data_IF_520953997754
#
_entry.id   IF_520953997754
#
_cell.length_a   1.000
_cell.length_b   1.000
_cell.length_c   1.000
_cell.angle_alpha   90.00
_cell.angle_beta   90.00
_cell.angle_gamma   90.00
#
_symmetry.space_group_name_H-M   'P 1'
#
loop_
_entity.id
_entity.type
_entity.pdbx_description
1 polymer ?
#
# COMPACT_ATOMS: atom_id res chain seq x y z
N UNK A 1 21.09 -6.87 -12.73
CA UNK A 1 20.48 -8.03 -12.53
C UNK A 1 18.80 -7.91 -12.59
N UNK A 2 18.12 -8.46 -13.18
CA UNK A 2 16.82 -8.22 -13.40
C UNK A 2 15.76 -8.73 -12.44
N UNK A 3 16.32 -8.99 -11.40
CA UNK A 3 15.20 -8.95 -10.10
C UNK A 3 16.03 -8.26 -9.26
N UNK A 4 14.95 -7.53 -8.39
CA UNK A 4 14.95 -6.62 -7.76
C UNK A 4 14.50 -6.86 -6.31
N UNK A 5 15.10 -6.90 -4.90
CA UNK A 5 14.78 -7.07 -3.55
C UNK A 5 14.23 -6.17 -2.56
N UNK A 6 13.60 -6.17 -1.65
CA UNK A 6 13.35 -5.40 -1.00
C UNK A 6 12.61 -5.75 0.58
N UNK A 7 11.97 -4.87 1.24
CA UNK A 7 11.46 -5.97 2.61
C UNK A 7 10.17 -4.55 2.87
N UNK A 8 9.76 -5.44 3.96
CA UNK A 8 8.19 -4.83 4.77
C UNK A 8 9.07 -3.71 5.64
N UNK A 9 8.43 -2.48 5.78
CA UNK A 9 8.19 -1.60 6.97
C UNK A 9 9.60 -1.13 7.60
N UNK A 10 9.91 -2.09 8.35
CA UNK A 10 11.19 -1.65 9.89
C UNK A 10 12.22 -2.79 9.23
N UNK A 11 13.94 -1.79 8.89
CA UNK A 11 15.13 -2.63 8.96
C UNK A 11 15.70 -2.57 10.23
N UNK A 12 15.61 -3.88 10.54
CA UNK A 12 16.09 -4.50 12.20
C UNK A 12 17.50 -4.11 12.35
N UNK A 13 18.17 -3.96 11.22
CA UNK A 13 19.84 -3.46 11.52
C UNK A 13 19.69 -2.42 11.91
N UNK A 14 18.52 -1.44 11.89
CA UNK A 14 18.89 0.00 12.27
C UNK A 14 18.47 -0.04 13.86
N UNK A 15 19.42 0.67 14.60
CA UNK A 15 18.78 0.86 16.03
C UNK A 15 17.85 2.28 16.38
N UNK A 16 16.37 1.60 17.22
CA UNK A 16 15.33 2.35 17.33
C UNK A 16 14.95 3.10 16.04
N UNK A 17 14.71 2.69 15.06
CA UNK A 17 14.41 3.11 13.51
C UNK A 17 12.80 2.74 13.10
N UNK A 18 12.15 2.08 13.90
CA UNK A 18 11.01 1.80 13.57
C UNK A 18 9.85 2.74 12.88
N UNK A 19 9.27 2.85 11.81
CA UNK A 19 8.37 4.05 10.91
C UNK A 19 6.96 3.89 11.39
N UNK A 20 7.03 2.90 12.45
CA UNK A 20 5.16 2.52 12.73
C UNK A 20 5.09 3.08 14.37
N UNK A 21 5.80 3.96 14.72
CA UNK A 21 4.83 3.97 16.22
C UNK A 21 3.44 4.58 15.91
N UNK A 22 2.92 4.05 17.22
CA UNK A 22 1.34 4.52 16.67
C UNK A 22 0.70 5.21 18.31
N UNK A 23 -0.40 5.70 17.74
CA UNK A 23 -1.21 6.01 19.19
C UNK A 23 -2.23 5.75 19.05
N UNK A 24 -2.65 4.60 20.09
CA UNK A 24 -4.04 4.33 20.26
C UNK A 24 -5.33 5.31 20.27
N UNK A 25 -6.43 5.47 19.79
CA UNK A 25 -7.46 6.60 19.79
C UNK A 25 -8.16 6.35 21.40
N UNK A 26 -7.93 5.29 22.25
CA UNK A 26 -8.21 5.42 23.39
C UNK A 26 -7.07 6.33 24.64
N UNK A 27 -6.05 6.02 23.84
CA UNK A 27 -4.87 7.19 24.75
C UNK A 27 -4.58 8.14 24.33
N UNK A 28 -5.25 8.53 23.28
CA UNK A 28 -5.39 10.04 22.42
C UNK A 28 -6.34 10.49 23.13
N UNK A 29 -7.19 9.98 23.45
CA UNK A 29 -8.69 10.63 23.97
C UNK A 29 -8.37 10.91 25.37
N UNK A 30 -7.67 10.42 26.03
CA UNK A 30 -6.95 10.70 27.27
C UNK A 30 -6.12 11.69 27.66
N UNK A 31 -5.57 12.12 26.44
CA UNK A 31 -4.81 13.49 26.69
C UNK A 31 -5.96 14.45 26.80
N UNK A 32 -4.53 15.42 27.62
CA UNK A 32 -5.22 17.12 27.42
C UNK A 32 -5.50 17.31 26.39
N UNK A 33 -6.37 18.51 25.58
CA UNK A 33 -6.82 18.63 24.54
C UNK A 33 -5.81 19.41 23.93
N UNK A 34 -4.84 20.61 24.50
CA UNK A 34 -3.68 21.02 24.06
C UNK A 34 -2.59 20.39 23.40
N UNK A 35 -2.70 18.88 24.19
CA UNK A 35 -1.62 17.82 24.01
C UNK A 35 -1.87 17.07 23.00
N UNK A 36 -3.14 16.81 22.32
CA UNK A 36 -3.21 15.78 21.50
C UNK A 36 -2.62 16.17 20.37
N UNK A 37 -2.55 17.27 19.51
CA UNK A 37 -1.99 17.50 17.95
C UNK A 37 -0.74 17.38 18.59
N UNK A 38 0.07 17.88 19.70
CA UNK A 38 1.58 17.45 19.82
C UNK A 38 2.04 16.62 19.98
N UNK A 39 1.55 15.34 20.19
CA UNK A 39 1.65 14.20 20.22
C UNK A 39 1.60 13.51 18.96
N UNK A 40 0.79 13.51 18.37
CA UNK A 40 0.64 13.45 16.63
C UNK A 40 1.88 13.69 16.33
N UNK A 41 1.84 14.80 16.04
CA UNK A 41 3.28 15.70 15.53
C UNK A 41 4.36 14.58 15.64
N UNK A 42 4.39 14.48 17.24
CA UNK A 42 5.99 14.16 17.67
C UNK A 42 6.35 13.05 17.07
N UNK A 43 5.10 11.74 16.96
CA UNK A 43 5.25 10.65 16.68
C UNK A 43 5.22 10.51 15.33
N UNK A 44 4.87 11.19 14.26
CA UNK A 44 4.41 10.95 12.88
C UNK A 44 5.90 11.81 12.40
N UNK A 45 6.51 12.65 13.17
CA UNK A 45 7.94 13.44 13.01
C UNK A 45 9.13 12.10 12.35
N UNK A 46 8.78 11.63 13.98
CA UNK A 46 9.40 10.20 14.26
C UNK A 46 9.71 9.48 13.60
N UNK A 47 8.22 8.83 12.97
CA UNK A 47 8.34 7.64 12.12
C UNK A 47 8.53 8.12 10.38
N UNK A 48 8.23 9.22 10.14
CA UNK A 48 9.31 9.86 9.00
C UNK A 48 10.62 10.16 9.15
N UNK A 49 11.14 10.68 9.82
CA UNK A 49 12.81 10.78 10.08
C UNK A 49 13.11 9.32 10.31
N UNK A 50 12.84 8.12 10.76
CA UNK A 50 12.66 7.03 10.84
C UNK A 50 12.90 6.42 9.41
N UNK A 51 11.98 6.56 8.44
CA UNK A 51 11.84 6.21 7.14
C UNK A 51 12.91 6.84 6.34
N UNK A 52 13.12 7.81 6.54
CA UNK A 52 14.45 8.74 5.82
C UNK A 52 15.69 7.93 5.98
N UNK A 53 15.65 7.35 7.43
CA UNK A 53 17.38 6.40 7.85
C UNK A 53 17.26 5.28 7.40
N UNK A 54 16.25 4.44 7.45
CA UNK A 54 16.16 3.20 6.53
C UNK A 54 15.83 3.67 4.85
N UNK A 55 15.33 4.70 4.11
CA UNK A 55 16.28 4.59 2.67
C UNK A 55 17.36 5.14 2.70
N UNK A 56 17.53 5.36 3.68
CA UNK A 56 19.37 5.79 3.41
C UNK A 56 20.01 3.91 3.29
N UNK A 57 19.86 3.26 4.64
CA UNK A 57 20.30 2.17 5.03
C UNK A 57 19.77 1.31 3.56
N UNK A 58 18.59 1.20 2.70
CA UNK A 58 18.60 0.74 2.03
C UNK A 58 19.38 1.17 0.35
N UNK A 59 19.56 2.37 0.26
CA UNK A 59 20.39 2.90 -0.76
C UNK A 59 21.54 2.34 -0.26
N UNK A 60 22.12 1.96 0.86
CA UNK A 60 23.88 1.83 1.57
C UNK A 60 24.05 0.37 1.01
N UNK A 61 22.86 -0.54 1.13
CA UNK A 61 23.03 -1.91 0.59
C UNK A 61 22.37 -2.11 -0.54
N UNK A 62 22.28 -1.53 -1.40
CA UNK A 62 21.66 -1.52 -2.77
C UNK A 62 20.05 -2.61 -2.78
N UNK A 63 19.18 -2.58 -1.34
CA UNK A 63 17.92 -2.74 -1.35
C UNK A 63 16.74 -1.68 -2.62
N UNK A 64 16.51 -2.23 -3.32
CA UNK A 64 16.02 -1.04 -4.31
C UNK A 64 14.34 -1.12 -4.25
N UNK A 65 13.60 -2.12 -3.77
CA UNK A 65 11.88 -1.85 -3.29
C UNK A 65 12.00 -1.94 -1.64
N UNK A 66 11.12 -0.70 -1.18
CA UNK A 66 10.49 -0.80 -0.03
C UNK A 66 9.10 -0.84 0.42
N UNK A 67 8.48 -1.41 0.95
CA UNK A 67 7.31 -1.08 1.44
C UNK A 67 7.10 -0.49 2.58
N UNK A 68 6.50 0.71 2.44
CA UNK A 68 6.63 1.71 3.47
C UNK A 68 5.02 1.32 4.56
N UNK A 69 5.91 1.73 5.82
CA UNK A 69 4.86 1.60 6.80
C UNK A 69 3.48 2.66 6.54
N UNK A 70 2.02 1.91 6.22
CA UNK A 70 0.57 2.15 6.89
C UNK A 70 0.81 2.46 8.05
N UNK A 71 1.49 2.51 8.84
CA UNK A 71 0.78 3.54 9.88
C UNK A 71 2.46 4.28 10.84
N UNK A 72 3.08 5.21 9.53
CA UNK A 72 3.29 6.55 9.37
C UNK A 72 2.99 7.66 9.90
N UNK A 73 1.66 7.68 9.79
CA UNK A 73 0.48 8.82 10.66
C UNK A 73 -0.34 8.08 11.50
N UNK A 74 -0.32 8.04 12.92
CA UNK A 74 -1.17 7.70 13.53
C UNK A 74 -2.35 8.26 13.50
N UNK A 75 -3.83 7.16 13.70
CA UNK A 75 -5.19 8.19 14.00
C UNK A 75 -5.40 8.82 12.53
N UNK A 76 -4.50 8.94 11.40
CA UNK A 76 -4.53 10.02 10.23
C UNK A 76 -6.13 9.33 9.32
N UNK A 77 -6.59 8.32 9.84
CA UNK A 77 -8.58 7.69 9.20
C UNK A 77 -9.16 8.02 9.79
N UNK A 78 -9.00 8.38 11.14
CA UNK A 78 -9.92 8.02 13.00
C UNK A 78 -10.64 9.40 12.00
N UNK A 79 -12.23 8.97 12.18
CA UNK A 79 -13.58 9.79 11.93
C UNK A 79 -13.28 11.00 13.24
N UNK A 80 -12.96 11.44 14.20
CA UNK A 80 -12.83 11.56 15.82
C UNK A 80 -11.84 12.82 15.65
N UNK A 81 -11.00 12.27 15.04
CA UNK A 81 -9.55 12.73 15.02
C UNK A 81 -8.89 14.12 14.04
N UNK A 82 -9.20 13.44 12.80
CA UNK A 82 -9.44 14.07 11.11
C UNK A 82 -8.11 15.36 11.48
N UNK A 83 -6.95 15.47 10.84
CA UNK A 83 -5.84 16.62 11.32
C UNK A 83 -5.01 16.52 10.01
N UNK A 84 -4.49 17.81 9.39
CA UNK A 84 -3.69 18.30 9.24
C UNK A 84 -2.05 17.64 9.36
N UNK A 85 -1.87 16.01 8.71
CA UNK A 85 -0.77 15.37 8.59
C UNK A 85 -0.12 15.82 7.45
N UNK A 86 -0.36 16.96 6.97
CA UNK A 86 0.70 16.93 5.47
C UNK A 86 1.36 18.23 5.79
N UNK A 87 0.78 19.09 5.73
CA UNK A 87 1.48 20.66 6.02
C UNK A 87 2.70 20.77 7.00
N UNK A 88 2.22 20.17 8.39
CA UNK A 88 3.41 20.48 9.19
C UNK A 88 4.56 19.30 8.63
N UNK A 89 4.84 18.58 7.85
CA UNK A 89 5.45 17.42 7.90
C UNK A 89 6.12 18.11 5.84
N UNK A 90 5.82 18.60 5.09
CA UNK A 90 6.22 19.02 4.06
C UNK A 90 7.58 18.66 3.59
N UNK A 91 8.04 19.15 4.53
CA UNK A 91 9.89 18.97 4.07
C UNK A 91 10.65 17.52 4.26
N UNK A 92 9.86 16.80 5.39
CA UNK A 92 10.37 15.44 5.62
C UNK A 92 9.44 14.50 4.34
N UNK A 93 8.14 14.67 3.71
CA UNK A 93 7.92 14.04 2.74
C UNK A 93 8.65 14.36 1.38
N UNK A 94 8.87 15.78 1.07
CA UNK A 94 9.90 15.93 -0.02
C UNK A 94 11.12 15.28 0.21
N UNK A 95 11.53 15.26 1.24
CA UNK A 95 12.99 14.79 1.37
C UNK A 95 12.93 12.93 1.08
N UNK A 96 12.05 12.60 1.58
CA UNK A 96 11.12 10.70 1.31
C UNK A 96 11.65 10.91 0.29
N UNK A 97 10.27 11.77 -0.56
CA UNK A 97 10.29 12.07 -2.12
C UNK A 97 11.91 12.00 -3.23
N UNK A 98 12.41 12.83 -2.66
CA UNK A 98 14.03 13.14 -3.63
C UNK A 98 14.38 11.98 -2.92
N UNK A 99 14.64 11.54 -2.35
CA UNK A 99 15.87 9.80 -2.06
C UNK A 99 15.38 9.02 -2.58
N UNK A 100 14.13 8.64 -2.76
CA UNK A 100 13.07 7.79 -4.14
C UNK A 100 13.36 8.21 -4.87
N UNK A 101 13.54 9.22 -5.61
CA UNK A 101 13.37 9.12 -7.18
C UNK A 101 14.97 9.51 -7.57
N UNK A 102 16.45 10.13 -6.89
CA UNK A 102 17.45 10.13 -7.07
C UNK A 102 18.19 9.04 -6.98
N UNK A 103 17.98 8.15 -6.43
CA UNK A 103 17.89 6.46 -5.90
C UNK A 103 17.25 5.61 -6.79
N UNK A 104 16.27 5.53 -7.64
CA UNK A 104 15.76 4.93 -8.38
C UNK A 104 14.84 3.94 -7.44
N UNK A 105 14.60 3.95 -6.18
CA UNK A 105 14.03 2.79 -5.24
C UNK A 105 12.48 3.15 -5.45
N UNK A 106 11.81 1.67 -6.19
CA UNK A 106 10.83 1.67 -5.81
C UNK A 106 9.54 1.21 -4.44
N UNK A 107 8.67 2.55 -4.23
CA UNK A 107 8.22 2.05 -3.10
C UNK A 107 7.02 1.48 -3.16
N UNK A 108 5.97 1.40 -2.18
CA UNK A 108 4.62 0.92 -2.08
C UNK A 108 3.97 0.58 -0.17
N UNK A 109 2.72 1.21 -0.55
CA UNK A 109 1.97 0.68 0.48
C UNK A 109 1.26 -0.76 0.72
N UNK A 110 0.36 -1.29 1.49
CA UNK A 110 -0.43 -1.85 1.28
C UNK A 110 -0.76 -1.51 2.73
N UNK A 111 -2.49 -0.96 2.19
CA UNK A 111 -3.73 -1.31 3.27
C UNK A 111 -3.30 -1.95 4.16
N UNK A 112 -4.18 -2.13 5.25
CA UNK A 112 -4.59 -3.09 6.16
C UNK A 112 -5.81 -3.76 5.58
N UNK A 113 -6.02 -5.35 5.73
CA UNK A 113 -7.20 -6.20 5.93
C UNK A 113 -8.47 -5.30 6.07
N UNK A 114 -8.64 -4.32 6.26
CA UNK A 114 -10.05 -3.54 6.13
C UNK A 114 -10.63 -2.63 5.15
N UNK A 115 -9.02 -2.63 4.15
CA UNK A 115 -9.91 -2.07 3.06
C UNK A 115 -10.32 -2.91 1.94
N UNK A 116 -11.59 -2.26 2.45
CA UNK A 116 -12.56 -3.52 1.71
C UNK A 116 -13.63 -2.79 0.35
N UNK A 117 -13.76 -3.30 -0.84
CA UNK A 117 -14.34 -3.04 -1.89
C UNK A 117 -15.95 -4.18 -2.35
N UNK A 118 -15.70 -5.14 -1.37
CA UNK A 118 -16.53 -6.48 -1.51
C UNK A 118 -17.78 -6.01 -0.92
N UNK A 119 -17.63 -5.04 0.25
CA UNK A 119 -18.65 -5.32 0.84
C UNK A 119 -19.83 -4.74 0.64
N UNK A 120 -21.11 -5.89 1.59
CA UNK A 120 -21.87 -5.38 1.33
C UNK A 120 -22.93 -3.75 1.97
N UNK A 121 -22.08 -3.61 3.19
CA UNK A 121 -22.35 -2.45 3.77
C UNK A 121 -21.59 -1.50 3.32
N UNK A 122 -22.12 0.27 2.79
CA UNK A 122 -21.85 0.62 2.45
C UNK A 122 -20.43 1.92 3.17
N UNK A 123 -20.79 1.57 4.77
CA UNK A 123 -19.74 2.32 5.42
C UNK A 123 -18.71 1.96 5.15
N UNK A 124 -18.53 0.66 4.78
CA UNK A 124 -17.01 -0.49 4.66
C UNK A 124 -16.25 0.31 3.69
N UNK A 125 -17.12 0.68 2.23
CA UNK A 125 -16.36 0.87 1.40
C UNK A 125 -16.04 2.29 1.23
N UNK A 126 -16.98 3.39 2.31
CA UNK A 126 -16.78 4.54 2.62
C UNK A 126 -14.99 4.67 3.28
N UNK A 127 -15.46 3.77 4.40
CA UNK A 127 -13.89 3.35 5.23
C UNK A 127 -12.53 3.06 4.16
N UNK A 128 -13.05 2.33 3.00
CA UNK A 128 -11.87 1.80 2.27
C UNK A 128 -11.53 2.99 1.33
N UNK A 129 -12.39 3.97 0.94
CA UNK A 129 -11.91 5.12 0.41
C UNK A 129 -10.86 6.13 1.08
N UNK A 130 -11.29 6.17 2.43
CA UNK A 130 -10.82 7.09 3.11
C UNK A 130 -8.86 6.67 3.70
N UNK A 131 -9.41 5.59 3.45
CA UNK A 131 -7.47 4.39 3.61
C UNK A 131 -6.91 4.50 2.35
N UNK A 132 -7.59 4.13 1.23
CA UNK A 132 -6.80 4.60 0.04
C UNK A 132 -5.98 5.90 -0.03
N UNK A 133 -7.32 7.28 -0.02
CA UNK A 133 -6.67 8.21 -0.06
C UNK A 133 -6.01 8.84 0.83
N UNK A 134 -5.91 8.43 1.98
CA UNK A 134 -4.52 8.74 2.89
C UNK A 134 -3.46 8.61 2.59
N UNK A 135 -3.21 6.75 2.08
CA UNK A 135 -2.30 6.51 1.61
C UNK A 135 -1.51 7.32 -0.10
N UNK A 136 -2.50 7.31 -0.65
CA UNK A 136 -2.59 8.57 -1.72
C UNK A 136 -2.07 9.94 -1.63
N UNK A 137 -2.11 10.51 -0.57
CA UNK A 137 -2.03 12.24 0.05
C UNK A 137 -0.51 11.82 0.42
N UNK A 138 -0.02 10.83 1.00
CA UNK A 138 1.21 10.88 1.78
C UNK A 138 2.36 10.75 0.47
N UNK A 139 1.51 9.72 -0.77
CA UNK A 139 2.65 9.90 -1.94
C UNK A 139 2.41 11.25 -2.70
N UNK A 140 1.24 11.76 -2.63
CA UNK A 140 1.05 13.37 -3.08
C UNK A 140 2.17 14.08 -2.54
N UNK A 141 2.54 14.08 -1.02
CA UNK A 141 3.16 14.78 -0.26
C UNK A 141 5.00 14.93 -0.86
N UNK A 142 5.09 13.39 -1.14
CA UNK A 142 6.41 13.22 -1.40
C UNK A 142 6.73 13.10 -2.69
N UNK A 143 6.00 13.81 -3.87
CA UNK A 143 5.81 13.56 -5.15
C UNK A 143 5.62 12.45 -6.38
N UNK A 144 5.70 11.17 -5.20
CA UNK A 144 5.55 9.96 -5.49
C UNK A 144 4.40 9.21 -5.92
N UNK A 145 3.06 10.08 -6.04
CA UNK A 145 1.44 9.28 -6.20
C UNK A 145 1.26 9.12 -7.84
N UNK A 146 2.81 9.12 -8.59
CA UNK A 146 2.61 8.45 -10.27
C UNK A 146 3.14 7.17 -10.40
N UNK A 147 4.39 6.95 -9.30
CA UNK A 147 5.95 6.05 -9.16
C UNK A 147 5.62 5.06 -8.06
N UNK A 148 4.67 4.49 -7.59
CA UNK A 148 4.71 3.99 -6.21
C UNK A 148 2.86 3.43 -6.35
N UNK A 149 3.04 1.99 -6.09
CA UNK A 149 1.99 1.36 -6.04
C UNK A 149 0.88 1.39 -4.56
N UNK A 150 -0.45 0.98 -4.59
CA UNK A 150 -1.09 0.97 -3.21
C UNK A 150 -1.59 -0.49 -3.45
N UNK A 151 -1.13 -1.34 -3.13
CA UNK A 151 -1.14 -2.92 -2.99
C UNK A 151 -2.75 -3.55 -1.95
N UNK A 152 -3.77 -3.62 -2.08
CA UNK A 152 -4.84 -4.25 -1.81
C UNK A 152 -5.17 -6.12 -2.29
N UNK A 153 -5.91 -6.67 -1.29
CA UNK A 153 -6.42 -7.86 -1.62
C UNK A 153 -8.07 -7.23 -2.42
N UNK A 154 -8.64 -8.11 -2.91
CA UNK A 154 -9.71 -8.37 -3.70
C UNK A 154 -10.56 -8.30 -2.59
N UNK A 155 -10.70 -8.57 -1.27
CA UNK A 155 -11.61 -9.13 0.12
C UNK A 155 -12.52 -9.90 0.13
N UNK A 156 -13.03 -10.08 0.73
CA UNK A 156 -14.03 -11.11 1.52
C UNK A 156 -15.20 -11.94 0.08
N UNK A 157 -15.60 -13.01 0.11
CA UNK A 157 -16.48 -13.60 -0.88
C UNK A 157 -17.80 -13.25 -0.33
N UNK A 158 -18.08 -13.00 1.07
CA UNK A 158 -19.18 -13.08 1.60
C UNK A 158 -20.51 -14.10 1.55
N UNK A 159 -20.15 -15.33 1.36
CA UNK A 159 -20.88 -16.05 0.66
C UNK A 159 -20.94 -16.58 -0.96
N UNK A 160 -20.42 -15.53 -1.01
CA UNK A 160 -20.99 -15.67 -3.10
C UNK A 160 -19.67 -14.63 -3.90
N UNK A 161 -18.78 -15.57 -4.13
CA UNK A 161 -17.79 -14.95 -5.00
C UNK A 161 -18.37 -13.57 -6.16
N UNK A 162 -19.06 -14.41 -7.07
CA UNK A 162 -19.88 -13.39 -8.12
C UNK A 162 -20.39 -12.32 -7.59
N UNK A 163 -21.08 -12.33 -6.57
CA UNK A 163 -21.77 -10.82 -5.49
C UNK A 163 -20.60 -10.00 -5.60
N UNK A 164 -19.99 -10.76 -4.69
CA UNK A 164 -18.72 -9.85 -4.39
C UNK A 164 -17.97 -9.13 -5.44
N UNK A 165 -17.80 -10.20 -6.19
CA UNK A 165 -16.90 -9.16 -7.57
C UNK A 165 -17.90 -8.13 -8.35
N UNK A 166 -19.17 -8.72 -8.14
CA UNK A 166 -20.00 -7.88 -8.94
C UNK A 166 -20.43 -6.38 -7.87
N UNK A 167 -19.78 -6.46 -6.13
CA UNK A 167 -19.36 -5.62 -5.64
C UNK A 167 -18.34 -4.51 -6.02
N UNK A 168 -17.56 -5.20 -6.10
CA UNK A 168 -15.84 -4.58 -6.19
C UNK A 168 -15.81 -3.83 -6.91
N UNK A 169 -16.48 -4.29 -8.47
CA UNK A 169 -16.99 -3.90 -9.32
C UNK A 169 -17.79 -2.30 -9.24
N UNK A 170 -18.81 -2.43 -9.13
CA UNK A 170 -19.38 -1.07 -8.25
C UNK A 170 -18.73 0.00 -7.37
N UNK A 171 -18.42 -0.61 -6.20
CA UNK A 171 -17.32 -0.10 -4.97
C UNK A 171 -16.13 0.83 -5.61
N UNK A 172 -15.58 -0.27 -6.67
CA UNK A 172 -14.15 0.40 -6.79
C UNK A 172 -14.25 1.33 -7.96
N UNK A 173 -15.19 1.88 -8.63
CA UNK A 173 -15.23 2.60 -9.57
C UNK A 173 -15.66 4.25 -8.70
N UNK A 174 -15.98 4.20 -7.54
CA UNK A 174 -16.32 4.90 -6.78
C UNK A 174 -14.81 5.75 -6.13
N UNK A 175 -13.71 5.14 -6.35
CA UNK A 175 -12.75 5.64 -5.77
C UNK A 175 -12.13 6.37 -6.43
N UNK A 176 -11.01 7.74 -6.79
CA UNK A 176 -10.94 8.22 -7.98
C UNK A 176 -9.61 7.82 -8.34
N UNK A 177 -10.13 8.05 -9.77
CA UNK A 177 -9.10 7.65 -11.10
C UNK A 177 -7.83 7.65 -10.33
N UNK A 178 -6.75 8.78 -10.39
CA UNK A 178 -5.71 8.72 -9.87
C UNK A 178 -5.50 7.89 -8.75
N UNK A 179 -6.22 7.43 -7.86
CA UNK A 179 -5.64 6.60 -6.93
C UNK A 179 -6.14 5.12 -7.25
N UNK A 180 -6.84 5.11 -8.52
CA UNK A 180 -7.23 3.46 -9.05
C UNK A 180 -6.17 3.11 -9.74
N UNK A 181 -5.60 4.50 -10.57
CA UNK A 181 -4.43 3.82 -11.36
C UNK A 181 -3.24 3.40 -10.36
N UNK A 182 -3.15 3.97 -9.60
CA UNK A 182 -2.08 3.31 -8.85
C UNK A 182 -2.24 1.95 -7.56
N UNK A 183 -3.68 1.62 -7.68
CA UNK A 183 -3.83 0.50 -6.77
C UNK A 183 -3.62 -0.76 -7.57
N UNK A 184 -2.95 -1.63 -6.80
CA UNK A 184 -2.69 -3.04 -7.48
C UNK A 184 -3.52 -4.24 -6.80
N UNK A 185 -3.58 -5.21 -7.14
CA UNK A 185 -4.47 -6.15 -6.32
C UNK A 185 -3.25 -7.66 -6.55
N UNK A 186 -3.23 -7.89 -5.33
CA UNK A 186 -2.84 -9.42 -4.98
C UNK A 186 -3.84 -10.86 -4.74
N UNK A 187 -3.64 -11.56 -5.20
CA UNK A 187 -3.92 -12.97 -5.07
C UNK A 187 -3.76 -13.10 -3.19
N UNK A 188 -4.29 -13.87 -2.46
CA UNK A 188 -5.15 -14.37 -1.42
C UNK A 188 -4.65 -15.43 -1.06
N UNK A 189 -4.39 -16.09 0.24
CA UNK A 189 -4.62 -17.62 0.57
C UNK A 189 -6.13 -18.42 0.66
N UNK A 190 -6.85 -17.98 0.80
CA UNK A 190 -8.64 -18.33 1.26
C UNK A 190 -9.59 -18.22 0.31
N UNK A 191 -9.92 -16.86 -0.34
CA UNK A 191 -10.68 -16.29 -1.02
C UNK A 191 -10.55 -16.19 -2.26
N UNK A 192 -9.72 -15.58 -2.58
CA UNK A 192 -9.58 -15.53 -4.51
C UNK A 192 -7.99 -15.81 -4.44
N UNK A 193 -7.68 -16.53 -5.78
CA UNK A 193 -6.83 -17.79 -6.44
C UNK A 193 -6.10 -16.13 -7.34
N UNK A 194 -5.10 -16.72 -7.68
CA UNK A 194 -4.11 -15.46 -8.30
C UNK A 194 -5.31 -15.72 -9.74
N UNK A 195 -5.67 -16.57 -10.68
CA UNK A 195 -6.46 -16.50 -12.09
C UNK A 195 -7.67 -15.79 -11.54
N UNK A 196 -8.73 -15.67 -10.28
CA UNK A 196 -9.62 -15.07 -10.39
C UNK A 196 -9.30 -13.71 -10.02
N UNK A 197 -8.44 -13.40 -9.08
CA UNK A 197 -7.24 -12.10 -8.94
C UNK A 197 -7.35 -11.52 -10.62
N UNK A 198 -6.56 -11.81 -11.50
CA UNK A 198 -5.76 -11.57 -12.21
C UNK A 198 -6.82 -10.98 -13.33
N UNK A 199 -8.11 -12.25 -13.51
CA UNK A 199 -9.55 -11.75 -13.86
C UNK A 199 -9.78 -10.17 -13.64
N UNK A 200 -10.01 -10.20 -12.58
CA UNK A 200 -10.41 -8.41 -11.65
C UNK A 200 -9.19 -7.49 -12.15
N UNK A 201 -8.27 -7.83 -11.92
CA UNK A 201 -7.05 -6.56 -12.91
C UNK A 201 -6.91 -6.45 -14.15
N UNK A 202 -7.38 -7.64 -15.04
CA UNK A 202 -7.61 -7.31 -16.32
C UNK A 202 -8.77 -6.47 -16.50
N UNK A 203 -10.10 -6.89 -15.99
CA UNK A 203 -11.47 -6.28 -16.47
C UNK A 203 -11.18 -4.72 -15.93
N UNK A 204 -10.16 -4.21 -14.91
CA UNK A 204 -10.13 -2.76 -14.30
C UNK A 204 -8.59 -2.42 -14.97
N UNK A 205 -8.16 -3.18 -15.71
CA UNK A 205 -6.75 -1.98 -15.84
C UNK A 205 -5.55 -2.32 -15.18
N UNK A 206 -5.86 -2.92 -13.79
CA UNK A 206 -4.94 -2.72 -12.65
C UNK A 206 -3.67 -4.22 -12.90
N UNK A 207 -2.79 -3.59 -12.53
CA UNK A 207 -1.69 -4.33 -12.17
C UNK A 207 -1.58 -5.61 -11.53
N UNK A 208 -1.37 -6.45 -11.33
CA UNK A 208 -1.41 -7.68 -10.55
C UNK A 208 -0.01 -7.87 -10.01
N UNK A 209 -0.27 -8.18 -8.85
CA UNK A 209 1.04 -8.54 -7.29
C UNK A 209 0.51 -10.04 -7.37
N UNK A 210 1.79 -10.91 -7.91
CA UNK A 210 1.67 -12.26 -7.39
C UNK A 210 2.26 -12.53 -6.25
N UNK A 211 1.98 -12.91 -5.14
CA UNK A 211 2.05 -13.62 -3.88
C UNK A 211 2.10 -15.46 -4.39
N UNK A 212 3.44 -15.82 -4.13
CA UNK A 212 3.70 -17.18 -4.28
C UNK A 212 3.20 -18.15 -3.02
N UNK A 213 3.42 -17.84 -2.03
CA UNK A 213 3.07 -17.93 -0.87
C UNK A 213 1.62 -18.10 -0.70
N UNK A 214 0.63 -17.28 -0.93
CA UNK A 214 -0.78 -17.17 -1.24
C UNK A 214 -1.06 -18.53 -2.36
N UNK A 215 -0.40 -18.14 -3.76
CA UNK A 215 -0.48 -18.90 -4.11
C UNK A 215 -0.44 -20.61 -4.21
N UNK A 216 0.70 -21.12 -3.67
CA UNK A 216 1.02 -22.09 -2.82
C UNK A 216 -0.09 -22.39 -2.09
N UNK A 217 -0.66 -22.04 -1.17
CA UNK A 217 -1.62 -22.07 -0.15
C UNK A 217 -3.50 -22.38 -0.58
N UNK A 218 -3.41 -21.77 -2.35
CA UNK A 218 -4.26 -21.95 -3.03
C UNK A 218 -4.43 -21.65 -4.27
N UNK A 219 -4.03 -22.93 -5.00
CA UNK A 219 -3.37 -22.64 -5.91
C UNK A 219 -4.62 -22.52 -7.15
N UNK A 220 -5.53 -22.71 -6.68
CA UNK A 220 -6.65 -22.61 -8.10
C UNK A 220 -5.87 -24.01 -9.24
N UNK A 221 -6.93 -23.74 -10.61
CA UNK A 221 -6.73 -24.48 -11.31
C UNK A 221 -5.28 -24.43 -12.16
N UNK A 222 -5.06 -23.56 -12.71
CA UNK A 222 -4.28 -22.73 -13.67
C UNK A 222 -2.85 -22.57 -12.59
N UNK A 223 -1.80 -23.08 -13.59
CA UNK A 223 -0.40 -22.92 -12.96
C UNK A 223 0.19 -21.51 -12.99
N UNK A 224 1.12 -21.54 -12.29
CA UNK A 224 1.89 -20.22 -12.70
C UNK A 224 2.76 -19.94 -14.14
N UNK A 225 3.25 -20.73 -14.71
CA UNK A 225 3.54 -20.76 -16.02
C UNK A 225 2.88 -20.36 -16.90
N UNK A 226 1.62 -20.74 -16.57
CA UNK A 226 0.53 -19.84 -17.30
C UNK A 226 0.11 -19.22 -17.24
N UNK A 227 -0.33 -18.50 -16.00
CA UNK A 227 -0.47 -17.44 -15.56
C UNK A 227 0.50 -15.97 -16.24
N UNK A 228 1.49 -16.25 -15.92
CA UNK A 228 3.09 -15.61 -15.78
C UNK A 228 2.68 -14.23 -17.18
N UNK A 229 2.82 -14.95 -18.49
CA UNK A 229 2.27 -14.42 -19.23
C UNK A 229 1.07 -13.04 -19.63
N UNK A 230 -0.31 -13.15 -18.81
CA UNK A 230 -0.93 -12.09 -18.46
C UNK A 230 -0.39 -11.68 -17.36
N UNK A 231 -0.26 -11.85 -16.58
CA UNK A 231 0.17 -11.27 -15.47
C UNK A 231 1.44 -10.02 -15.82
N UNK A 232 2.25 -10.40 -16.68
CA UNK A 232 3.70 -9.45 -17.59
C UNK A 232 2.55 -8.46 -17.95
N UNK A 233 1.28 -8.59 -18.72
CA UNK A 233 0.47 -8.22 -19.03
C UNK A 233 0.05 -6.81 -18.86
N UNK A 234 -0.17 -7.30 -17.30
CA UNK A 234 -1.10 -6.55 -16.36
C UNK A 234 0.21 -4.98 -16.14
N UNK A 235 1.25 -5.22 -15.89
CA UNK A 235 1.99 -4.03 -15.70
C UNK A 235 3.04 -3.24 -17.08
N UNK A 236 2.49 -3.44 -18.55
CA UNK A 236 2.74 -3.28 -19.95
C UNK A 236 2.12 -1.60 -19.20
N UNK A 237 2.66 -0.58 -19.73
CA UNK A 237 1.97 0.50 -20.16
C UNK A 237 2.44 1.68 -19.01
N UNK A 238 2.56 0.88 -17.67
CA UNK A 238 2.29 1.43 -16.55
C UNK A 238 4.16 2.25 -16.58
N UNK A 239 4.16 3.33 -17.57
CA UNK A 239 5.72 3.98 -17.84
C UNK A 239 6.28 4.48 -16.66
N UNK A 240 5.56 4.62 -15.51
CA UNK A 240 6.07 5.40 -14.44
C UNK A 240 5.81 4.53 -12.92
N UNK A 241 7.08 3.77 -12.84
CA UNK A 241 7.68 2.99 -11.71
C UNK A 241 9.27 2.69 -11.56
N UNK A 242 9.46 3.97 -12.27
CA UNK A 242 11.08 4.47 -12.53
C UNK A 242 11.75 3.12 -13.05
N UNK A 243 11.41 2.82 -14.33
CA UNK A 243 12.06 1.61 -15.49
C UNK A 243 12.16 0.06 -14.82
N UNK A 244 10.82 -0.45 -14.72
CA UNK A 244 10.64 -1.81 -14.43
C UNK A 244 9.51 -2.43 -15.39
N UNK A 245 9.01 -3.14 -16.27
CA UNK A 245 7.94 -3.63 -16.52
C UNK A 245 8.04 -4.49 -15.95
N UNK A 246 8.75 -5.29 -14.93
CA UNK A 246 8.92 -6.34 -14.73
C UNK A 246 7.53 -6.35 -13.09
N UNK A 247 6.75 -7.01 -12.72
CA UNK A 247 5.43 -7.72 -11.42
C UNK A 247 6.88 -7.46 -10.73
N UNK A 248 5.56 -7.18 -9.30
CA UNK A 248 6.32 -7.01 -8.36
C UNK A 248 5.96 -8.63 -7.97
N UNK A 249 6.72 -9.16 -7.74
CA UNK A 249 6.50 -10.99 -6.39
C UNK A 249 6.52 -10.80 -5.11
N UNK A 250 5.82 -10.72 -4.54
CA UNK A 250 5.60 -11.18 -3.12
C UNK A 250 6.00 -12.41 -2.47
N UNK A 251 7.53 -12.86 -1.95
CA UNK A 251 7.48 -13.72 -1.21
C UNK A 251 7.73 -13.30 0.86
N UNK A 252 6.42 -14.00 1.20
CA UNK A 252 6.99 -13.56 2.57
C UNK A 252 7.43 -15.19 2.88
N UNK A 253 8.79 -15.03 3.84
CA UNK A 253 9.38 -16.12 4.11
C UNK A 253 9.02 -16.26 5.76
#
# INVERSE_FOLDING_TARGET
>A
MILRFGYVSTALSLWEATPSRTLTFTNWKKQEEASRKEKLYHITEQNLKNTIRILHYNIAHGIELYRMSSSLVPLATHPEVKWDFVTPFGDLFKEIGNLVQKHHLRVSFHPNQYTLFTSPQEHITTNAIIDMTYHYEMFEAMGLHKNASINIHVGGAYGNKEEAIGRFNENFVKLDENIRKQTTLENDDKTYTAEETLRVCEQHGLAFVFDYHHHWANPGEQTVEELLPRIFATWKGRESLLNSTYPLLNQKN
#
